data_IF_197887265504
#
_entry.id   IF_197887265504
#
_cell.length_a   1.000
_cell.length_b   1.000
_cell.length_c   1.000
_cell.angle_alpha   90.00
_cell.angle_beta   90.00
_cell.angle_gamma   90.00
#
_symmetry.space_group_name_H-M   'P 1'
#
loop_
_entity.id
_entity.type
_entity.pdbx_description
1 polymer ?
#
# COMPACT_ATOMS: atom_id res chain seq x y z
N UNK A 1 -1.16 -5.48 1.91
CA UNK A 1 -0.01 -6.24 2.28
C UNK A 1 0.62 -8.16 2.24
N UNK A 2 -0.83 -8.56 2.03
CA UNK A 2 -1.22 -9.98 2.35
C UNK A 2 0.40 -10.91 1.47
N UNK A 3 0.00 -10.00 -0.15
CA UNK A 3 1.26 -11.12 -0.83
C UNK A 3 2.66 -11.39 -0.24
N UNK A 4 3.26 -10.03 -0.02
CA UNK A 4 4.49 -10.17 1.27
C UNK A 4 4.68 -10.83 2.12
N UNK A 5 3.37 -10.82 2.84
CA UNK A 5 3.76 -11.60 4.32
C UNK A 5 3.63 -13.17 3.44
N UNK A 6 2.96 -13.29 2.48
CA UNK A 6 3.21 -15.24 2.06
C UNK A 6 4.29 -14.95 1.56
N UNK A 7 5.38 -14.13 0.42
CA UNK A 7 6.25 -14.53 -0.06
C UNK A 7 7.43 -14.42 1.40
N UNK A 8 7.28 -13.84 2.35
CA UNK A 8 7.93 -13.73 3.38
C UNK A 8 8.19 -14.64 4.25
N UNK A 9 7.32 -15.68 4.55
CA UNK A 9 7.14 -16.63 4.71
C UNK A 9 7.38 -18.04 4.39
N UNK A 10 7.85 -17.88 2.72
CA UNK A 10 8.21 -18.79 2.07
C UNK A 10 9.35 -18.80 2.09
N UNK A 11 10.02 -17.25 2.10
CA UNK A 11 11.51 -16.90 2.11
C UNK A 11 12.03 -17.07 3.54
N UNK A 12 11.58 -17.39 4.70
CA UNK A 12 12.15 -17.58 5.86
C UNK A 12 12.12 -18.83 5.84
N UNK A 13 11.04 -20.23 5.73
CA UNK A 13 11.21 -21.04 5.31
C UNK A 13 12.56 -22.15 4.47
N UNK A 14 13.29 -20.73 3.85
CA UNK A 14 13.82 -20.96 2.95
C UNK A 14 15.54 -20.14 3.26
N UNK A 15 15.57 -20.31 4.76
CA UNK A 15 16.32 -20.06 5.48
C UNK A 15 16.61 -18.21 5.88
N UNK A 16 15.50 -17.56 4.53
CA UNK A 16 15.93 -16.40 4.56
C UNK A 16 14.87 -15.08 4.94
N UNK A 17 15.60 -14.83 6.39
CA UNK A 17 14.45 -13.78 6.91
C UNK A 17 15.32 -12.42 6.53
N UNK A 18 13.97 -11.76 6.35
CA UNK A 18 14.07 -9.98 5.91
C UNK A 18 13.66 -9.13 7.36
N UNK A 19 14.06 -8.14 7.77
CA UNK A 19 13.28 -7.40 8.55
C UNK A 19 12.63 -6.13 7.47
N UNK A 20 11.63 -5.79 8.02
CA UNK A 20 10.92 -4.63 7.64
C UNK A 20 11.77 -3.89 6.39
N UNK A 21 13.11 -3.23 7.86
CA UNK A 21 13.42 -2.36 6.93
C UNK A 21 14.73 -2.92 6.00
N UNK A 22 15.18 -3.90 6.16
CA UNK A 22 15.79 -4.64 5.02
C UNK A 22 14.88 -4.77 3.54
N UNK A 23 13.43 -5.27 3.67
CA UNK A 23 12.50 -5.38 2.69
C UNK A 23 12.20 -3.83 1.92
N UNK A 24 12.12 -2.66 2.86
CA UNK A 24 12.03 -1.30 2.02
C UNK A 24 12.99 -1.09 1.53
N UNK A 25 14.66 -1.11 2.04
CA UNK A 25 16.07 -1.31 1.17
C UNK A 25 16.08 -2.02 -0.26
N UNK A 26 15.61 -3.01 -0.03
CA UNK A 26 15.43 -3.85 -1.04
C UNK A 26 14.42 -3.23 -2.23
N UNK A 27 12.98 -3.02 -2.06
CA UNK A 27 12.78 -2.73 -2.90
C UNK A 27 13.01 -0.95 -3.72
N UNK A 28 13.89 -0.49 -2.44
CA UNK A 28 14.21 0.83 -3.26
C UNK A 28 15.12 0.63 -4.36
N UNK A 29 16.40 -0.42 -3.77
CA UNK A 29 17.84 -1.09 -5.16
C UNK A 29 17.15 -1.34 -6.19
N UNK A 30 15.79 -2.44 -6.04
CA UNK A 30 15.23 -3.06 -7.00
C UNK A 30 14.91 -2.38 -8.59
N UNK A 31 14.95 -2.72 -10.00
CA UNK A 31 14.87 -1.99 -11.07
C UNK A 31 13.00 -1.35 -10.85
N UNK A 32 12.68 0.07 -11.10
CA UNK A 32 11.43 0.13 -11.15
C UNK A 32 10.69 -0.51 -12.12
N UNK A 33 9.09 -0.72 -11.76
CA UNK A 33 8.23 -0.22 -13.32
C UNK A 33 8.71 -1.29 -14.37
N UNK A 34 9.43 -2.73 -13.82
CA UNK A 34 9.39 -4.03 -14.35
C UNK A 34 8.49 -4.71 -14.46
N UNK A 35 7.25 -5.20 -13.69
CA UNK A 35 6.40 -5.50 -13.76
C UNK A 35 5.59 -5.53 -12.84
N UNK A 36 4.18 -6.14 -13.00
CA UNK A 36 2.69 -5.39 -11.98
C UNK A 36 2.15 -6.93 -11.88
N UNK A 37 1.44 -6.82 -11.01
CA UNK A 37 0.16 -7.71 -10.89
C UNK A 37 -1.11 -7.36 -10.08
N UNK A 38 -2.25 -8.06 -10.44
CA UNK A 38 -3.41 -7.17 -9.89
C UNK A 38 -3.69 -7.91 -8.45
N UNK A 39 -3.27 -6.89 -7.64
CA UNK A 39 -3.19 -7.84 -5.81
C UNK A 39 -5.01 -8.30 -5.56
N UNK A 40 -6.02 -8.17 -6.26
CA UNK A 40 -6.75 -8.72 -6.25
C UNK A 40 -7.06 -10.32 -7.06
N UNK A 41 -6.45 -10.24 -8.05
CA UNK A 41 -6.57 -11.94 -8.75
C UNK A 41 -7.20 -12.77 -7.51
N UNK A 42 -7.85 -14.10 -8.01
CA UNK A 42 -8.44 -14.67 -7.13
C UNK A 42 -6.77 -15.82 -7.19
N UNK A 43 -6.11 -16.04 -7.77
CA UNK A 43 -5.10 -16.91 -7.58
C UNK A 43 -4.07 -15.92 -6.69
N UNK A 44 -3.99 -15.40 -6.11
CA UNK A 44 -3.64 -14.54 -5.10
C UNK A 44 -4.03 -14.90 -3.45
N UNK A 45 -5.42 -15.26 -3.68
CA UNK A 45 -6.33 -15.48 -2.32
C UNK A 45 -5.38 -16.58 -1.67
N UNK A 46 -5.30 -17.36 -1.88
CA UNK A 46 -4.01 -18.94 -0.78
C UNK A 46 -4.03 -19.67 -1.76
N UNK A 47 -2.87 -19.13 -2.63
CA UNK A 47 -1.81 -20.19 -2.91
C UNK A 47 -1.01 -21.27 -2.41
N UNK A 48 -0.52 -22.53 -3.11
CA UNK A 48 0.27 -23.21 -2.44
C UNK A 48 1.92 -22.70 -2.24
N UNK A 49 2.16 -21.81 -3.29
CA UNK A 49 3.19 -20.73 -3.35
C UNK A 49 2.93 -19.28 -4.10
N UNK A 50 2.83 -18.32 -3.22
CA UNK A 50 2.84 -16.97 -3.21
C UNK A 50 3.55 -16.70 -4.66
N UNK A 51 4.89 -17.02 -4.28
CA UNK A 51 6.41 -16.17 -5.71
C UNK A 51 6.00 -17.00 -6.72
N UNK A 52 5.56 -18.50 -6.67
CA UNK A 52 5.07 -18.77 -7.78
C UNK A 52 4.05 -18.59 -8.86
N UNK A 53 3.09 -18.13 -7.76
CA UNK A 53 1.58 -17.47 -7.87
C UNK A 53 1.91 -16.51 -8.80
N UNK A 54 2.85 -15.34 -8.63
CA UNK A 54 3.67 -14.12 -8.88
C UNK A 54 4.05 -14.19 -10.20
N UNK A 55 4.85 -15.25 -10.46
CA UNK A 55 6.08 -15.86 -11.74
C UNK A 55 4.85 -16.34 -12.56
N UNK A 56 3.55 -17.03 -12.17
CA UNK A 56 3.04 -17.31 -13.36
C UNK A 56 1.70 -16.13 -14.05
N UNK A 57 1.88 -15.17 -13.09
CA UNK A 57 1.02 -14.05 -13.64
C UNK A 57 1.93 -13.36 -14.52
N UNK A 58 2.78 -13.34 -14.06
CA UNK A 58 3.92 -11.94 -14.97
C UNK A 58 3.92 -12.65 -16.26
N UNK A 59 4.10 -14.61 -16.41
CA UNK A 59 4.37 -15.02 -17.49
C UNK A 59 3.62 -15.32 -18.28
N UNK A 60 1.84 -15.19 -17.96
CA UNK A 60 0.55 -15.19 -18.75
C UNK A 60 0.23 -13.99 -19.29
N UNK A 61 1.30 -12.46 -18.43
CA UNK A 61 0.43 -11.08 -19.28
C UNK A 61 1.95 -11.12 -19.73
N UNK A 62 2.81 -11.71 -20.13
CA UNK A 62 4.28 -11.24 -21.21
C UNK A 62 4.88 -10.72 -20.65
N UNK A 63 5.05 -10.41 -19.24
CA UNK A 63 6.02 -9.69 -18.66
C UNK A 63 7.24 -10.78 -17.83
N UNK A 64 8.39 -9.91 -17.79
CA UNK A 64 9.65 -11.17 -17.14
C UNK A 64 9.27 -11.28 -16.12
N UNK A 65 10.10 -12.70 -15.57
CA UNK A 65 9.22 -13.11 -14.24
C UNK A 65 10.36 -12.50 -13.03
N UNK A 66 9.78 -12.20 -11.83
CA UNK A 66 10.58 -11.85 -10.70
C UNK A 66 11.68 -13.50 -10.66
N UNK A 67 12.74 -13.37 -10.29
CA UNK A 67 14.03 -13.95 -9.62
C UNK A 67 14.67 -13.62 -8.23
N UNK A 68 14.93 -12.90 -8.52
CA UNK A 68 15.62 -12.15 -6.93
C UNK A 68 14.10 -11.92 -5.99
N UNK A 69 14.54 -12.01 -4.95
CA UNK A 69 13.54 -11.15 -3.32
C UNK A 69 13.11 -10.37 -3.47
N UNK A 70 14.42 -9.13 -4.07
CA UNK A 70 13.53 -7.61 -3.98
C UNK A 70 12.70 -7.37 -5.38
N UNK A 71 12.95 -8.05 -6.58
CA UNK A 71 12.03 -7.69 -7.64
C UNK A 71 10.50 -8.24 -7.31
N UNK A 72 10.71 -9.50 -6.65
CA UNK A 72 9.36 -9.43 -5.38
C UNK A 72 8.65 -8.16 -5.00
N UNK A 73 8.86 -8.03 -4.15
CA UNK A 73 8.91 -6.83 -2.91
C UNK A 73 8.45 -5.71 -3.55
N UNK A 74 9.79 -5.07 -4.89
CA UNK A 74 9.55 -3.99 -5.54
C UNK A 74 7.96 -4.12 -6.34
N UNK A 75 7.68 -5.18 -7.28
CA UNK A 75 6.52 -5.36 -7.54
C UNK A 75 5.28 -5.58 -7.10
N UNK A 76 5.22 -5.83 -5.87
CA UNK A 76 4.37 -5.64 -4.81
C UNK A 76 3.86 -4.95 -4.49
N UNK A 77 5.16 -4.02 -3.82
CA UNK A 77 5.12 -2.62 -3.96
C UNK A 77 4.07 -1.62 -4.70
N UNK A 78 4.89 -1.27 -5.81
CA UNK A 78 4.48 -0.64 -6.89
C UNK A 78 3.13 -0.86 -7.30
N UNK A 79 2.52 -2.29 -7.59
CA UNK A 79 0.85 -2.97 -7.68
C UNK A 79 0.25 -2.27 -6.81
N UNK A 80 0.40 -2.30 -5.30
CA UNK A 80 -0.70 -2.18 -4.30
C UNK A 80 -0.84 -0.49 -5.09
N UNK A 81 0.30 0.20 -4.82
CA UNK A 81 0.05 1.87 -5.25
C UNK A 81 -0.84 1.95 -5.96
N UNK A 82 -0.42 1.40 -7.38
CA UNK A 82 -1.65 1.40 -8.59
C UNK A 82 -3.33 1.00 -8.17
N UNK A 83 -3.03 -0.14 -7.53
CA UNK A 83 -4.11 -0.13 -7.01
C UNK A 83 -5.10 0.33 -6.25
N UNK A 84 -4.33 1.13 -5.36
CA UNK A 84 -5.14 2.70 -4.50
C UNK A 84 -5.25 3.15 -5.63
N UNK A 85 -4.56 3.85 -6.79
CA UNK A 85 -5.30 4.36 -7.75
C UNK A 85 -6.76 4.40 -8.28
N UNK A 86 -6.44 2.64 -8.43
CA UNK A 86 -7.70 2.68 -9.44
C UNK A 86 -8.93 2.54 -8.24
N UNK A 87 -8.83 2.14 -6.83
CA UNK A 87 -9.80 2.29 -6.17
C UNK A 87 -10.39 3.67 -5.79
N UNK A 88 -9.30 4.56 -5.87
CA UNK A 88 -9.94 6.21 -5.24
C UNK A 88 -10.55 6.66 -5.92
N UNK A 89 -9.82 6.07 -7.41
CA UNK A 89 -10.83 6.62 -8.85
C UNK A 89 -12.55 6.26 -8.85
N UNK A 90 -12.69 5.41 -8.21
CA UNK A 90 -13.76 4.65 -8.18
C UNK A 90 -14.58 5.53 -6.63
N UNK A 91 -14.06 5.66 -5.95
CA UNK A 91 -14.34 6.80 -4.71
C UNK A 91 -14.72 7.85 -5.33
N UNK A 92 -13.61 8.45 -5.95
CA UNK A 92 -13.92 9.76 -6.61
C UNK A 92 -15.36 9.92 -7.32
N UNK A 93 -15.86 9.10 -8.10
CA UNK A 93 -17.04 9.12 -8.60
C UNK A 93 -18.36 9.49 -7.95
N UNK A 94 -17.97 7.99 -6.38
CA UNK A 94 -19.56 8.42 -5.76
C UNK A 94 -19.27 9.21 -4.44
N UNK A 95 -17.80 9.89 -4.33
CA UNK A 95 -17.76 10.94 -3.13
C UNK A 95 -18.79 12.52 -3.15
N UNK A 96 -19.70 12.71 -2.40
CA UNK A 96 -20.25 14.30 -2.72
C UNK A 96 -19.11 15.35 -2.38
N UNK A 97 -17.92 14.88 -2.47
CA UNK A 97 -17.10 16.23 -1.87
C UNK A 97 -15.52 15.70 -3.04
N UNK A 98 -15.00 16.27 -3.28
CA UNK A 98 -13.74 16.27 -3.92
C UNK A 98 -12.92 15.58 -2.78
N UNK A 99 -12.35 14.30 -3.10
CA UNK A 99 -10.74 14.02 -2.53
C UNK A 99 -9.91 14.65 -2.51
N UNK A 100 -8.84 15.08 -1.72
CA UNK A 100 -7.83 16.33 -1.65
C UNK A 100 -6.88 15.46 -1.35
N UNK A 101 -6.63 14.46 -0.20
CA UNK A 101 -5.57 13.85 0.64
C UNK A 101 -6.07 12.56 0.50
N UNK A 102 -5.02 11.54 0.62
CA UNK A 102 -5.47 9.70 1.12
C UNK A 102 -4.30 10.02 2.73
N UNK A 103 -5.33 9.25 3.82
CA UNK A 103 -5.43 8.59 4.99
C UNK A 103 -5.18 7.45 4.95
N UNK A 104 -3.91 6.91 5.90
CA UNK A 104 -3.24 5.74 5.56
C UNK A 104 -3.22 5.17 7.10
N UNK A 105 -3.47 4.45 7.60
CA UNK A 105 -3.68 3.96 8.96
C UNK A 105 -3.71 2.58 9.66
N UNK A 106 -3.46 2.18 10.62
CA UNK A 106 -2.96 0.50 11.05
C UNK A 106 -1.54 0.42 10.40
N UNK A 107 -0.94 -0.71 10.84
CA UNK A 107 0.04 -1.26 10.20
C UNK A 107 0.77 -0.55 9.05
N UNK A 108 0.20 -1.01 7.96
CA UNK A 108 0.30 -0.31 6.36
C UNK A 108 0.86 1.30 6.55
N UNK A 109 0.45 2.18 7.38
CA UNK A 109 0.60 3.51 7.49
C UNK A 109 2.63 3.55 8.06
N UNK A 110 3.06 2.40 8.54
CA UNK A 110 4.73 2.36 9.09
C UNK A 110 5.73 1.89 7.68
N UNK A 111 4.65 1.72 6.30
CA UNK A 111 5.37 1.50 5.42
C UNK A 111 6.24 2.94 4.55
N UNK A 112 6.92 3.56 4.81
CA UNK A 112 6.96 4.94 4.14
C UNK A 112 7.11 4.77 3.01
N UNK A 113 8.13 3.78 1.71
CA UNK A 113 8.57 3.47 0.35
C UNK A 113 6.92 3.54 -0.20
N UNK A 114 5.93 2.65 0.51
CA UNK A 114 4.78 2.01 -0.03
C UNK A 114 3.88 3.33 -0.34
N UNK A 115 3.96 4.40 1.51
CA UNK A 115 3.04 5.52 1.42
C UNK A 115 3.49 6.40 0.24
N UNK A 116 4.64 6.29 0.08
CA UNK A 116 5.52 7.44 -1.00
C UNK A 116 5.26 7.23 -2.20
N UNK A 117 4.72 5.94 -2.61
CA UNK A 117 4.62 4.92 -4.04
C UNK A 117 3.16 5.61 -4.17
N UNK A 118 2.61 5.26 -2.83
CA UNK A 118 0.63 6.13 -3.45
C UNK A 118 0.70 7.30 -3.51
N UNK A 119 1.71 8.30 -2.58
CA UNK A 119 1.11 10.15 -3.30
C UNK A 119 2.06 9.79 -4.27
N UNK A 120 3.05 9.54 -5.25
CA UNK A 120 3.25 9.58 -6.42
C UNK A 120 2.42 9.01 -7.59
N UNK A 121 1.39 8.29 -7.38
CA UNK A 121 1.19 7.31 -8.32
C UNK A 121 -0.30 8.36 -8.06
N UNK A 122 -0.82 8.64 -6.85
CA UNK A 122 -2.36 8.86 -6.72
C UNK A 122 -2.45 10.65 -7.31
N UNK A 123 -1.01 11.10 -6.92
CA UNK A 123 -0.60 12.78 -7.55
C UNK A 123 -1.62 13.26 -6.15
N UNK A 124 -1.48 13.16 -5.23
CA UNK A 124 -1.98 13.67 -4.09
C UNK A 124 -0.81 13.88 -2.53
N UNK A 125 -1.50 14.24 -1.68
CA UNK A 125 -0.45 14.55 -0.10
C UNK A 125 -1.69 12.80 0.67
N UNK A 126 -0.47 11.97 0.51
CA UNK A 126 -0.82 10.79 1.67
C UNK A 126 -0.71 11.24 3.03
N UNK A 127 -1.41 10.85 4.03
CA UNK A 127 -1.20 11.19 5.49
C UNK A 127 -1.10 10.14 6.41
N UNK A 128 0.24 9.58 6.61
CA UNK A 128 0.31 8.24 7.18
C UNK A 128 0.41 7.96 8.34
N UNK A 129 -0.80 7.25 9.59
CA UNK A 129 -0.55 7.31 10.78
C UNK A 129 -1.64 7.97 11.57
N UNK A 130 -2.10 7.21 12.57
CA UNK A 130 -1.53 6.68 13.67
C UNK A 130 -1.47 5.11 13.38
N UNK A 131 -0.80 4.69 13.60
CA UNK A 131 -0.61 2.36 13.58
C UNK A 131 -1.79 1.66 14.76
N UNK A 132 -1.70 2.37 15.18
CA UNK A 132 -2.83 2.22 16.56
C UNK A 132 -4.39 2.83 16.45
N UNK A 133 -4.69 3.26 15.23
CA UNK A 133 -6.10 4.19 14.63
C UNK A 133 -7.30 3.40 15.59
N UNK A 134 -7.68 2.43 15.76
CA UNK A 134 -8.58 1.66 16.34
C UNK A 134 -8.55 1.58 17.67
N UNK A 135 -7.55 1.37 18.22
CA UNK A 135 -7.38 1.84 20.09
C UNK A 135 -7.53 3.14 19.82
N UNK A 136 -6.71 3.90 19.64
CA UNK A 136 -7.05 5.12 19.63
C UNK A 136 -8.44 5.66 19.77
N UNK A 137 -9.14 5.68 18.20
CA UNK A 137 -10.70 5.87 18.23
C UNK A 137 -11.63 5.20 19.74
N UNK A 138 -11.06 3.66 19.99
CA UNK A 138 -12.02 3.23 21.01
C UNK A 138 -11.93 3.87 21.99
N UNK A 139 -10.62 4.38 22.51
CA UNK A 139 -10.38 5.01 23.62
C UNK A 139 -11.17 6.59 23.87
N UNK A 140 -11.37 7.17 22.86
CA UNK A 140 -11.82 8.23 22.40
C UNK A 140 -13.29 8.35 22.55
N UNK A 141 -13.58 6.59 21.75
CA UNK A 141 -15.71 7.02 22.08
C UNK A 141 -15.53 6.59 23.48
N UNK A 142 -15.14 5.75 24.46
CA UNK A 142 -15.28 5.70 25.88
C UNK A 142 -14.86 6.96 26.74
N UNK A 143 -14.25 7.44 25.99
CA UNK A 143 -13.83 9.07 26.85
C UNK A 143 -15.35 9.89 26.94
N UNK A 144 -15.67 9.69 25.36
CA UNK A 144 -16.93 10.65 25.14
C UNK A 144 -18.11 10.24 25.99
N UNK A 145 -18.10 8.90 26.22
CA UNK A 145 -19.94 8.45 27.08
C UNK A 145 -19.50 8.42 28.44
N UNK A 146 -18.26 8.69 28.91
CA UNK A 146 -17.70 9.14 30.54
C UNK A 146 -18.02 10.51 30.36
N UNK A 147 -18.51 11.20 29.37
CA UNK A 147 -18.81 12.65 29.33
C UNK A 147 -17.10 13.58 29.28
N UNK A 148 -16.33 12.85 29.49
CA UNK A 148 -15.05 13.71 29.29
C UNK A 148 -14.24 14.32 27.90
N UNK A 149 -15.16 14.01 27.17
CA UNK A 149 -14.96 14.71 26.13
C UNK A 149 -16.86 14.97 24.81
N UNK A 150 -16.45 16.48 24.76
CA UNK A 150 -17.85 16.68 24.63
C UNK A 150 -18.24 16.29 22.83
N UNK A 151 -17.68 16.01 21.99
CA UNK A 151 -17.70 15.66 20.95
C UNK A 151 -16.80 15.20 19.94
N UNK A 152 -16.94 14.99 18.41
CA UNK A 152 -16.01 14.15 17.72
C UNK A 152 -15.22 15.07 17.34
N UNK A 153 -14.93 16.57 17.40
CA UNK A 153 -14.83 17.72 16.84
C UNK A 153 -13.22 17.70 18.33
N UNK A 154 -13.63 17.89 19.69
CA UNK A 154 -13.14 17.71 20.19
C UNK A 154 -12.09 16.19 20.46
N UNK A 155 -12.58 15.22 20.12
CA UNK A 155 -11.63 13.80 20.10
C UNK A 155 -10.58 14.44 19.39
N UNK A 156 -11.29 14.61 17.65
CA UNK A 156 -10.05 15.24 16.72
C UNK A 156 -8.73 15.95 17.12
N UNK A 157 -9.67 17.52 18.05
CA UNK A 157 -8.44 18.10 18.45
C UNK A 157 -7.57 17.21 19.21
N UNK A 158 -7.61 17.05 20.02
CA UNK A 158 -7.21 15.75 21.18
C UNK A 158 -6.14 14.62 20.61
N UNK A 159 -6.59 14.11 19.09
CA UNK A 159 -5.65 13.65 18.59
C UNK A 159 -4.44 14.07 17.80
N UNK A 160 -5.16 15.31 17.20
CA UNK A 160 -4.30 15.92 16.33
C UNK A 160 -2.94 16.28 17.22
N UNK A 161 -3.38 16.66 19.03
CA UNK A 161 -2.66 17.64 19.44
C UNK A 161 -0.99 16.38 19.90
N UNK A 162 -1.49 15.26 20.38
CA UNK A 162 -0.39 14.50 20.30
C UNK A 162 -0.05 12.75 19.36
N UNK A 163 -0.71 13.13 18.06
CA UNK A 163 -0.15 12.47 17.26
C UNK A 163 0.94 14.12 15.59
N UNK A 164 1.56 13.21 15.37
CA UNK A 164 2.35 13.94 14.07
C UNK A 164 2.04 13.01 13.23
N UNK A 165 1.42 12.87 11.95
CA UNK A 165 1.56 12.21 11.13
C UNK A 165 2.46 12.57 10.25
N UNK A 166 2.99 11.29 9.46
CA UNK A 166 4.09 11.60 8.34
C UNK A 166 3.32 12.05 7.00
N UNK A 167 4.12 12.77 6.68
CA UNK A 167 2.87 13.66 5.17
C UNK A 167 3.76 13.28 4.26
N UNK A 168 3.71 12.79 2.62
CA UNK A 168 4.03 12.23 1.82
C UNK A 168 3.34 13.00 0.62
N UNK A 169 4.45 14.06 -0.26
CA UNK A 169 3.87 14.54 -1.25
C UNK A 169 4.54 13.96 -2.18
N UNK A 170 3.31 13.94 -3.53
CA UNK A 170 4.02 13.51 -4.76
C UNK A 170 5.13 13.93 -5.34
N UNK A 171 5.77 13.14 -6.37
CA UNK A 171 7.35 13.06 -6.68
C UNK A 171 7.25 12.49 -7.68
N UNK A 172 7.74 12.78 -9.05
CA UNK A 172 8.15 12.26 -10.28
C UNK A 172 7.20 11.89 -10.73
N UNK A 173 5.75 12.52 -10.89
CA UNK A 173 4.50 11.59 -11.11
C UNK A 173 4.71 11.38 -12.98
N UNK A 174 5.35 11.90 -14.15
CA UNK A 174 5.28 11.59 -15.33
C UNK A 174 5.45 9.85 -15.25
N UNK A 175 6.53 9.68 -14.74
CA UNK A 175 7.07 8.42 -14.91
C UNK A 175 6.04 7.85 -14.12
N UNK A 176 5.31 7.79 -12.99
CA UNK A 176 4.10 7.22 -12.23
C UNK A 176 3.05 6.80 -13.09
N UNK A 177 2.50 7.63 -13.85
CA UNK A 177 2.05 7.55 -14.81
C UNK A 177 1.72 7.09 -16.05
N UNK A 178 3.03 7.15 -16.85
CA UNK A 178 3.54 6.11 -17.84
C UNK A 178 3.62 4.95 -17.04
N UNK A 179 3.74 4.46 -15.78
CA UNK A 179 3.82 3.05 -15.23
C UNK A 179 2.69 2.42 -14.88
N UNK A 180 1.63 3.64 -14.58
CA UNK A 180 -0.15 3.11 -14.21
C UNK A 180 -0.06 2.95 -15.58
N UNK A 181 0.06 3.87 -16.82
CA UNK A 181 -0.52 2.46 -18.03
C UNK A 181 -0.02 1.43 -18.62
N UNK A 182 1.31 1.13 -18.08
CA UNK A 182 1.72 -0.43 -18.29
C UNK A 182 0.84 -1.43 -17.53
N UNK A 183 0.55 -0.81 -15.94
CA UNK A 183 -0.21 -1.71 -15.15
C UNK A 183 -1.69 -2.01 -15.34
N UNK A 184 -2.12 -0.96 -15.77
CA UNK A 184 -3.34 -1.16 -16.97
C UNK A 184 -3.33 -2.37 -17.71
N UNK A 185 -2.65 -1.98 -18.67
CA UNK A 185 -2.28 -2.60 -19.86
C UNK A 185 -2.26 -4.13 -19.48
N UNK A 186 -2.04 -5.30 -18.53
CA UNK A 186 -1.43 -6.17 -18.28
C UNK A 186 -2.58 -6.44 -17.06
N UNK A 187 -2.91 -5.86 -16.32
CA UNK A 187 -4.21 -6.14 -15.11
C UNK A 187 -5.67 -5.87 -16.08
N UNK A 188 -5.94 -5.69 -16.90
CA UNK A 188 -6.99 -5.62 -17.49
C UNK A 188 -7.28 -6.26 -18.13
N UNK A 189 -6.40 -7.28 -18.77
CA UNK A 189 -6.87 -8.47 -19.50
C UNK A 189 -7.28 -9.71 -18.59
N UNK A 190 -8.95 -9.63 -18.77
CA UNK A 190 -9.37 -10.77 -18.56
C UNK A 190 -9.43 -12.33 -19.42
#
# INVERSE_FOLDING_TARGET
>A
MWLLEQCRKEWEKAGRDYSYPAIVKMAERATPFRRFVNPDDPRFANPPSMTEAIKAYCRETGQPEPVEDDEFIRCIFESLAFRYKEVLALLSEIAPFPIRKLHVIGGGSMNNLLNQFTANVINMPVVAGPSEATAIGNCMVQARAAGLVADRWEMRRLINSFLSPAVFLPEGSGEWEEAFRKYKSVTSKK
#
